data_IF_390928452959
#
_entry.id   IF_390928452959
#
_cell.length_a   1.000
_cell.length_b   1.000
_cell.length_c   1.000
_cell.angle_alpha   90.00
_cell.angle_beta   90.00
_cell.angle_gamma   90.00
#
_symmetry.space_group_name_H-M   'P 1'
#
loop_
_entity.id
_entity.type
_entity.pdbx_description
1 polymer ?
#
# COMPACT_ATOMS: atom_id res chain seq x y z
N UNK A 1 4.02 -7.28 -5.22
CA UNK A 1 4.21 -7.07 -2.88
C UNK A 1 2.84 -6.83 -2.16
N UNK A 2 2.35 -7.35 -1.82
CA UNK A 2 0.94 -6.92 -0.82
C UNK A 2 1.12 -7.03 0.28
N UNK A 3 0.47 -5.49 0.91
CA UNK A 3 0.28 -4.44 2.05
C UNK A 3 -0.71 -4.73 2.80
N UNK A 4 -0.75 -4.88 4.02
CA UNK A 4 -2.06 -4.52 4.60
C UNK A 4 -1.87 -2.97 5.53
N UNK A 5 -2.45 -2.43 5.01
CA UNK A 5 -2.95 -1.28 5.65
C UNK A 5 -3.75 -1.36 7.27
N UNK A 6 -3.66 -1.18 8.31
CA UNK A 6 -4.38 -1.00 9.80
C UNK A 6 -4.40 0.06 9.90
N UNK A 7 -5.40 0.32 11.22
CA UNK A 7 -5.64 1.11 12.20
C UNK A 7 -6.28 -0.33 13.29
N UNK A 8 -5.19 0.35 14.95
CA UNK A 8 -5.49 -0.52 15.69
C UNK A 8 -5.78 -1.67 15.14
N UNK A 9 -4.37 -2.11 14.86
CA UNK A 9 -4.67 -4.10 14.50
C UNK A 9 -5.47 -4.34 13.49
N UNK A 10 -6.34 -3.70 13.14
CA UNK A 10 -7.61 -3.98 12.70
C UNK A 10 -7.00 -3.43 10.46
N UNK A 11 -7.17 -4.46 9.69
CA UNK A 11 -6.69 -4.05 8.19
C UNK A 11 -8.04 -3.01 7.58
N UNK A 12 -7.72 -2.20 6.91
CA UNK A 12 -8.60 -1.06 6.70
C UNK A 12 -8.59 -1.41 4.98
N UNK A 13 -7.36 -1.68 4.45
CA UNK A 13 -7.10 -1.61 2.96
C UNK A 13 -5.98 -2.98 2.74
N UNK A 14 -6.31 -3.12 1.78
CA UNK A 14 -5.31 -4.14 1.17
C UNK A 14 -4.18 -3.35 -0.05
N UNK A 15 -3.24 -3.62 -0.12
CA UNK A 15 -2.91 -2.82 -1.01
C UNK A 15 -1.59 -3.53 -1.99
N UNK A 16 -1.41 -2.89 -3.20
CA UNK A 16 -0.55 -3.91 -3.64
C UNK A 16 0.01 -3.42 -4.67
N UNK A 17 1.67 -3.67 -4.49
CA UNK A 17 1.91 -2.79 -4.96
C UNK A 17 3.22 -3.50 -6.31
N UNK A 18 3.01 -3.42 -7.67
CA UNK A 18 4.07 -3.49 -8.31
C UNK A 18 5.68 -3.41 -8.33
N UNK A 19 6.43 -4.48 -8.34
CA UNK A 19 7.78 -4.48 -7.78
C UNK A 19 8.96 -3.79 -9.23
N UNK A 20 8.18 -4.19 -10.42
CA UNK A 20 8.82 -3.62 -11.70
C UNK A 20 8.58 -2.31 -11.69
N UNK A 21 7.24 -1.60 -11.14
CA UNK A 21 7.29 -0.07 -11.75
C UNK A 21 7.35 0.72 -10.20
N UNK A 22 8.00 -0.04 -9.30
CA UNK A 22 7.66 0.55 -7.76
C UNK A 22 6.98 1.80 -7.62
N UNK A 23 5.46 1.27 -7.99
CA UNK A 23 3.93 2.46 -7.69
C UNK A 23 2.66 1.18 -6.68
N UNK A 24 2.58 1.93 -6.23
CA UNK A 24 1.56 1.31 -5.75
C UNK A 24 -0.29 1.24 -7.12
N UNK A 25 -0.62 -0.45 -7.61
CA UNK A 25 -0.86 -0.25 -8.57
C UNK A 25 -2.79 -0.69 -7.58
N UNK A 26 -2.93 -1.18 -6.76
CA UNK A 26 -4.43 -1.22 -6.16
C UNK A 26 -3.96 -0.93 -4.67
N UNK A 27 -5.41 -0.09 -4.02
CA UNK A 27 -5.35 -0.32 -2.67
C UNK A 27 -7.04 -0.06 -2.62
N UNK A 28 -7.78 -1.27 -1.73
CA UNK A 28 -8.71 -1.71 -1.69
C UNK A 28 -9.31 -1.84 -0.43
N UNK A 29 -10.29 -1.58 0.11
CA UNK A 29 -10.85 -1.80 1.05
C UNK A 29 -11.81 -3.19 1.53
N UNK A 30 -12.71 -3.29 2.22
CA UNK A 30 -14.09 -4.30 2.15
C UNK A 30 -14.94 -4.15 1.32
N UNK A 31 -15.16 -4.83 0.28
CA UNK A 31 -16.24 -4.73 -1.00
C UNK A 31 -15.41 -4.29 -2.13
N UNK A 32 -14.44 -3.80 -2.03
CA UNK A 32 -13.81 -3.48 -3.07
C UNK A 32 -13.60 -1.78 -2.90
N UNK A 33 -14.06 -1.14 -2.24
CA UNK A 33 -14.40 0.33 -2.00
C UNK A 33 -12.99 0.67 -1.10
N UNK A 34 -13.45 2.32 -1.69
CA UNK A 34 -12.24 3.38 -1.24
C UNK A 34 -12.45 3.34 0.54
N UNK A 35 -11.67 3.45 1.41
CA UNK A 35 -12.08 3.92 2.75
C UNK A 35 -11.51 5.43 2.70
N UNK A 36 -11.92 5.99 3.39
CA UNK A 36 -11.48 7.86 3.54
C UNK A 36 -10.16 7.87 4.09
N UNK A 37 -9.19 6.82 4.12
CA UNK A 37 -7.98 7.07 4.40
C UNK A 37 -7.33 6.55 2.84
N UNK A 38 -8.16 6.02 1.75
CA UNK A 38 -7.76 5.61 0.24
C UNK A 38 -6.34 6.82 0.13
N UNK A 39 -6.57 7.66 -0.04
CA UNK A 39 -5.73 8.76 -0.96
C UNK A 39 -4.64 9.08 -0.02
N UNK A 40 -4.54 9.09 1.19
CA UNK A 40 -3.39 8.57 2.27
C UNK A 40 -2.56 7.75 2.10
N UNK A 41 -3.23 6.50 2.22
CA UNK A 41 -2.82 5.28 2.03
C UNK A 41 -1.37 4.95 0.43
N UNK A 42 -1.99 5.45 -0.44
CA UNK A 42 -1.49 5.44 -1.41
C UNK A 42 -0.39 6.45 -1.58
N UNK A 43 -0.71 7.45 -1.17
CA UNK A 43 0.50 8.79 -1.43
C UNK A 43 2.00 8.31 0.19
N UNK A 44 1.79 7.65 1.14
CA UNK A 44 2.20 7.49 2.32
C UNK A 44 3.07 5.94 1.30
N UNK A 45 2.32 5.72 0.84
CA UNK A 45 3.16 3.96 0.26
C UNK A 45 4.09 4.38 -1.17
N UNK A 46 3.85 5.17 -1.90
CA UNK A 46 4.53 5.73 -3.27
C UNK A 46 5.56 6.56 -2.35
N UNK A 47 5.70 7.94 -1.85
CA UNK A 47 6.11 8.16 -1.02
C UNK A 47 7.71 7.95 -0.75
N UNK A 48 7.87 6.83 0.19
CA UNK A 48 8.40 5.36 1.01
C UNK A 48 8.97 4.57 -0.02
N UNK A 49 8.96 4.47 -1.23
CA UNK A 49 9.09 3.12 -2.32
C UNK A 49 10.50 2.55 -2.49
N UNK A 50 10.98 3.86 -2.14
CA UNK A 50 12.71 3.74 -2.40
C UNK A 50 13.63 2.90 -1.04
N UNK A 51 12.61 2.92 0.21
CA UNK A 51 12.91 1.99 1.48
C UNK A 51 12.42 0.55 0.98
N UNK A 52 11.22 0.21 0.81
CA UNK A 52 10.76 -0.67 -0.12
C UNK A 52 11.86 -1.24 -1.11
N UNK A 53 12.28 -1.21 -2.31
CA UNK A 53 13.76 -1.17 -2.94
C UNK A 53 14.84 -1.77 -2.12
N UNK A 54 15.17 -0.78 -1.23
CA UNK A 54 16.17 -1.01 -0.05
C UNK A 54 16.41 -2.76 0.78
N UNK A 55 15.07 -2.72 0.93
CA UNK A 55 14.67 -3.82 1.79
C UNK A 55 14.47 -5.24 0.80
N UNK A 56 14.52 -5.16 -0.78
CA UNK A 56 14.36 -6.04 -1.42
C UNK A 56 15.93 -6.65 -1.93
N UNK A 57 16.50 -5.40 -2.02
CA UNK A 57 17.60 -5.99 -3.12
C UNK A 57 19.02 -6.73 -1.64
N UNK A 58 18.47 -6.15 -0.61
CA UNK A 58 19.17 -6.70 0.65
C UNK A 58 18.76 -7.80 0.93
#
# INVERSE_FOLDING_TARGET
LILSATIDGKRIETVEVSLSKLTVVQSRGVCNQNTKHHTRIINLVNRNMSLIQQRIVA
#
